data_IF_862540858463
#
_entry.id   IF_862540858463
#
_cell.length_a   1.000
_cell.length_b   1.000
_cell.length_c   1.000
_cell.angle_alpha   90.00
_cell.angle_beta   90.00
_cell.angle_gamma   90.00
#
_symmetry.space_group_name_H-M   'P 1'
#
loop_
_entity.id
_entity.type
_entity.pdbx_description
1 polymer ?
#
# COMPACT_ATOMS: atom_id res chain seq x y z
N UNK A 1 0.44 14.90 -7.94
CA UNK A 1 0.29 13.93 -6.68
C UNK A 1 0.29 12.60 -6.29
N UNK A 2 0.76 12.01 -5.32
CA UNK A 2 1.89 10.91 -5.22
C UNK A 2 0.61 9.73 -4.34
N UNK A 3 0.51 8.85 -4.83
CA UNK A 3 0.04 7.67 -4.30
C UNK A 3 0.46 6.42 -2.80
N UNK A 4 1.48 6.91 -2.27
CA UNK A 4 2.61 6.57 -1.20
C UNK A 4 1.34 6.49 0.01
N UNK A 5 1.08 5.32 0.51
CA UNK A 5 0.21 5.37 1.54
C UNK A 5 0.86 4.83 2.87
N UNK A 6 -0.11 5.25 4.27
CA UNK A 6 0.65 5.56 5.58
C UNK A 6 1.54 3.73 6.02
N UNK A 7 1.43 2.99 5.35
CA UNK A 7 2.12 1.96 5.66
C UNK A 7 3.52 1.63 5.26
N UNK A 8 3.84 1.94 4.02
CA UNK A 8 4.67 1.85 3.22
C UNK A 8 5.56 3.44 3.23
N UNK A 9 5.02 4.90 4.19
CA UNK A 9 5.77 5.77 4.23
C UNK A 9 6.40 5.43 5.74
N UNK A 10 5.36 4.69 6.47
CA UNK A 10 6.04 4.70 7.98
C UNK A 10 7.19 3.92 7.95
N UNK A 11 7.28 2.71 6.82
CA UNK A 11 8.27 1.47 6.75
C UNK A 11 9.91 2.12 6.24
N UNK A 12 9.23 3.37 5.63
CA UNK A 12 10.24 3.83 4.22
C UNK A 12 10.09 2.88 3.38
N UNK A 13 9.54 2.13 3.35
CA UNK A 13 9.42 1.79 1.70
C UNK A 13 8.97 2.40 0.27
N UNK A 14 9.87 3.33 0.01
CA UNK A 14 9.54 3.71 -1.29
C UNK A 14 11.02 4.38 -1.77
N UNK A 15 10.94 4.67 -2.58
CA UNK A 15 12.66 5.10 -3.38
C UNK A 15 12.68 6.63 -2.90
N UNK A 16 13.45 7.33 -2.62
CA UNK A 16 13.74 8.46 -2.20
C UNK A 16 13.99 9.27 -3.37
N UNK A 17 13.01 10.60 -3.48
CA UNK A 17 12.75 11.28 -4.53
C UNK A 17 12.00 10.29 -6.05
N UNK A 18 11.44 9.21 -5.59
CA UNK A 18 10.40 8.60 -6.78
C UNK A 18 9.20 9.54 -6.72
N UNK A 19 8.24 8.76 -7.37
CA UNK A 19 6.57 9.49 -7.45
C UNK A 19 5.89 9.70 -6.20
N UNK A 20 6.64 9.24 -5.57
CA UNK A 20 6.13 9.20 -3.63
C UNK A 20 6.19 10.51 -3.38
N UNK A 21 6.82 11.14 -3.42
CA UNK A 21 7.42 12.47 -3.45
C UNK A 21 7.01 14.07 -3.97
N UNK A 22 5.06 13.49 -4.13
CA UNK A 22 4.24 14.43 -4.93
C UNK A 22 4.46 15.48 -3.80
N UNK A 23 3.61 16.49 -4.27
CA UNK A 23 3.01 17.76 -3.87
C UNK A 23 1.68 17.75 -2.56
N UNK A 24 1.16 16.67 -2.88
CA UNK A 24 0.14 16.14 -2.40
C UNK A 24 -0.06 14.87 -2.28
N UNK A 25 -0.37 13.92 -1.25
CA UNK A 25 -0.54 12.42 -1.30
C UNK A 25 -1.86 11.94 -0.56
N UNK A 26 -2.96 11.59 -1.38
CA UNK A 26 -3.92 12.12 -0.53
C UNK A 26 -4.50 10.43 -0.11
N UNK A 27 -3.54 9.35 -0.09
CA UNK A 27 -3.48 8.52 0.55
C UNK A 27 -2.51 8.10 1.66
N UNK A 28 -1.79 9.09 2.13
CA UNK A 28 -0.97 9.51 2.38
C UNK A 28 -1.09 8.99 4.41
N UNK A 29 -2.08 9.09 4.24
CA UNK A 29 -2.85 8.89 6.12
C UNK A 29 -3.72 7.82 6.08
N UNK A 30 -4.04 6.83 4.88
CA UNK A 30 -4.80 5.93 5.40
C UNK A 30 -3.63 4.51 4.90
N UNK A 31 -4.20 3.32 5.30
CA UNK A 31 -3.48 2.15 5.63
C UNK A 31 -4.11 1.63 4.30
N UNK A 32 -3.17 0.53 3.80
CA UNK A 32 -3.01 -0.57 2.91
C UNK A 32 -4.65 -1.53 2.41
N UNK A 33 -5.15 -1.89 3.83
CA UNK A 33 -6.09 -2.49 3.86
C UNK A 33 -7.57 -1.67 4.10
N UNK A 34 -7.46 -0.07 4.35
CA UNK A 34 -8.28 0.70 3.53
C UNK A 34 -8.21 1.02 2.19
N UNK A 35 -7.39 1.86 1.93
CA UNK A 35 -7.57 1.78 0.48
C UNK A 35 -8.02 0.43 -0.19
N UNK A 36 -7.67 -0.97 -0.05
CA UNK A 36 -8.42 -1.87 -0.94
C UNK A 36 -9.84 -2.23 -0.71
N UNK A 37 -10.15 -1.77 0.59
CA UNK A 37 -11.79 -2.07 1.00
C UNK A 37 -12.56 -0.76 0.85
N UNK A 38 -11.58 0.75 0.51
CA UNK A 38 -12.28 1.97 -0.56
C UNK A 38 -12.74 1.50 -1.86
N UNK A 39 -12.05 0.68 -2.90
CA UNK A 39 -11.77 0.29 -3.82
C UNK A 39 -12.53 -0.70 -3.80
N UNK A 40 -13.16 -1.99 -3.04
CA UNK A 40 -14.19 -3.07 -2.79
C UNK A 40 -15.89 -2.13 -2.94
N UNK A 41 -15.56 -1.31 -2.12
CA UNK A 41 -16.91 -0.05 -1.99
C UNK A 41 -17.07 0.76 -3.34
N UNK A 42 -16.17 0.99 -3.87
CA UNK A 42 -15.87 2.26 -5.28
C UNK A 42 -16.60 0.83 -6.56
N UNK A 43 -15.88 0.12 -6.46
CA UNK A 43 -16.57 -0.97 -7.55
C UNK A 43 -17.95 -1.32 -7.35
N UNK A 44 -18.75 -1.35 -6.43
CA UNK A 44 -20.26 -1.55 -6.07
C UNK A 44 -20.90 -0.24 -6.41
N UNK A 45 -20.35 0.65 -5.78
CA UNK A 45 -20.93 2.06 -5.40
C UNK A 45 -21.36 2.75 -7.10
N UNK A 46 -20.08 2.50 -7.77
CA UNK A 46 -20.22 3.31 -9.26
C UNK A 46 -20.34 2.41 -10.09
N UNK A 47 -20.54 1.02 -10.11
CA UNK A 47 -20.54 -0.09 -11.04
C UNK A 47 -19.11 -0.17 -12.05
N UNK A 48 -17.92 -0.32 -11.37
CA UNK A 48 -16.90 -0.01 -12.02
C UNK A 48 -15.98 -1.41 -12.15
N UNK A 49 -16.70 -2.57 -12.19
CA UNK A 49 -16.57 -4.30 -12.19
C UNK A 49 -14.44 -4.22 -12.67
N UNK A 50 -14.16 -3.50 -13.18
CA UNK A 50 -12.62 -3.52 -14.05
C UNK A 50 -11.80 -3.18 -12.39
N UNK A 51 -12.26 -2.86 -10.99
CA UNK A 51 -11.51 -3.28 -9.89
C UNK A 51 -11.26 -4.31 -9.37
N UNK A 52 -12.31 -5.47 -9.41
CA UNK A 52 -11.58 -6.94 -9.59
C UNK A 52 -10.08 -6.77 -9.74
N UNK A 53 -10.53 -6.62 -11.38
CA UNK A 53 -8.86 -6.72 -11.44
C UNK A 53 -7.87 -6.66 -10.72
N UNK A 54 -8.27 -5.48 -10.31
CA UNK A 54 -6.71 -4.50 -9.54
C UNK A 54 -6.64 -4.90 -7.95
N UNK A 55 -7.84 -5.70 -7.79
CA UNK A 55 -8.66 -5.86 -6.10
C UNK A 55 -7.85 -7.62 -5.94
N UNK A 56 -7.60 -8.55 -7.19
CA UNK A 56 -7.53 -9.66 -7.41
C UNK A 56 -5.99 -9.78 -8.16
N UNK A 57 -5.42 -8.75 -8.42
CA UNK A 57 -4.06 -8.95 -9.00
C UNK A 57 -2.48 -8.99 -7.51
N UNK A 58 -1.59 -9.76 -7.80
CA UNK A 58 -0.68 -9.79 -7.27
C UNK A 58 -0.14 -8.86 -7.46
N UNK A 59 0.45 -7.27 -6.46
CA UNK A 59 1.46 -6.72 -6.83
C UNK A 59 3.00 -6.88 -6.42
N UNK A 60 3.31 -6.53 -7.44
CA UNK A 60 4.59 -6.39 -7.71
C UNK A 60 4.93 -4.85 -8.19
N UNK A 61 6.84 -4.64 -8.11
CA UNK A 61 7.14 -2.93 -8.43
C UNK A 61 7.46 -2.99 -9.94
N UNK A 62 7.84 -4.39 -10.52
CA UNK A 62 8.15 -5.04 -11.97
C UNK A 62 9.89 -3.97 -12.29
N UNK A 63 10.44 -3.80 -11.34
CA UNK A 63 11.35 -2.76 -11.64
C UNK A 63 12.88 -3.33 -12.05
N UNK A 64 12.54 -5.05 -11.88
CA UNK A 64 13.66 -5.76 -12.86
C UNK A 64 13.41 -6.79 -13.82
N UNK A 65 13.79 -7.02 -14.80
CA UNK A 65 13.78 -8.22 -16.13
C UNK A 65 13.39 -9.22 -15.15
N UNK A 66 12.00 -9.89 -16.12
CA UNK A 66 11.30 -11.14 -15.89
C UNK A 66 12.52 -12.20 -15.69
N UNK A 67 14.07 -12.05 -16.05
CA UNK A 67 15.08 -13.08 -15.57
C UNK A 67 15.36 -13.02 -14.33
N UNK A 68 15.09 -11.77 -13.54
CA UNK A 68 15.51 -12.02 -12.07
C UNK A 68 14.62 -12.41 -11.44
N UNK A 69 13.65 -13.47 -11.97
CA UNK A 69 12.56 -14.14 -10.79
C UNK A 69 11.29 -13.12 -10.47
N UNK A 70 10.61 -14.08 -9.81
CA UNK A 70 9.10 -13.33 -9.20
C UNK A 70 9.22 -12.08 -8.33
N UNK A 71 8.94 -11.48 -8.34
CA UNK A 71 8.66 -9.96 -7.85
C UNK A 71 7.94 -9.35 -6.75
N UNK A 72 7.73 -9.98 -5.48
CA UNK A 72 6.84 -9.56 -4.78
C UNK A 72 7.00 -8.84 -3.79
N UNK A 73 6.63 -7.49 -4.35
CA UNK A 73 6.96 -6.22 -3.26
C UNK A 73 5.92 -6.84 -2.43
N UNK A 74 5.05 -7.37 -1.68
CA UNK A 74 4.38 -7.39 -0.27
C UNK A 74 5.00 -8.86 0.05
N UNK A 75 5.99 -9.40 -0.06
CA UNK A 75 6.19 -10.73 0.40
C UNK A 75 7.30 -10.30 1.48
N UNK A 76 7.05 -11.45 2.67
CA UNK A 76 8.01 -11.08 4.02
C UNK A 76 9.29 -11.38 3.79
N UNK A 77 10.05 -11.70 2.87
CA UNK A 77 11.24 -11.24 2.46
C UNK A 77 11.80 -10.05 2.10
N UNK A 78 10.55 -9.17 1.34
CA UNK A 78 11.22 -8.23 0.77
C UNK A 78 11.05 -6.74 1.92
N UNK A 79 9.66 -6.89 2.40
CA UNK A 79 9.23 -6.06 3.27
C UNK A 79 9.61 -6.14 4.96
N UNK A 80 10.01 -7.36 5.57
CA UNK A 80 10.36 -7.94 6.33
C UNK A 80 9.36 -7.95 7.63
N UNK A 81 7.70 -7.80 7.53
CA UNK A 81 7.05 -7.71 8.13
C UNK A 81 5.32 -7.69 6.95
N UNK A 82 4.46 -7.97 7.49
CA UNK A 82 3.01 -8.23 6.77
C UNK A 82 2.61 -6.48 7.24
N UNK A 83 1.14 -6.39 6.20
CA UNK A 83 0.44 -5.36 6.42
C UNK A 83 0.00 -5.18 7.75
N UNK A 84 -0.50 -6.15 8.03
CA UNK A 84 -1.30 -6.51 9.46
C UNK A 84 -0.62 -5.90 10.83
N UNK A 85 0.57 -6.75 11.11
CA UNK A 85 1.96 -5.77 11.83
C UNK A 85 1.96 -4.65 11.11
N UNK A 86 2.51 -4.04 10.53
CA UNK A 86 2.65 -2.34 10.10
C UNK A 86 1.35 -1.88 10.71
N UNK A 87 -0.19 -2.28 9.92
CA UNK A 87 -0.79 -1.38 10.46
C UNK A 87 -1.02 -1.46 12.51
N UNK A 88 -0.56 -2.55 12.88
CA UNK A 88 -0.65 -2.59 14.42
C UNK A 88 0.25 -1.78 14.98
N UNK A 89 1.65 -1.69 14.17
CA UNK A 89 3.38 -0.53 14.66
C UNK A 89 2.60 0.67 14.49
N UNK A 90 1.40 1.07 13.03
CA UNK A 90 0.99 2.25 13.41
C UNK A 90 0.59 2.83 14.13
N UNK A 91 -0.65 1.77 14.81
CA UNK A 91 -1.77 2.22 15.62
C UNK A 91 -0.93 2.72 17.18
N UNK A 92 -0.21 2.16 17.14
CA UNK A 92 0.96 1.74 18.60
C UNK A 92 1.53 3.30 19.05
N UNK A 93 2.51 3.30 17.61
CA UNK A 93 3.26 4.23 17.43
C UNK A 93 2.56 5.98 17.51
N UNK A 94 1.79 5.72 16.86
CA UNK A 94 0.77 7.02 16.87
C UNK A 94 0.18 7.47 18.38
N UNK A 95 0.14 6.40 19.21
CA UNK A 95 -0.64 6.57 20.43
C UNK A 95 -2.29 6.62 19.86
N UNK A 96 -3.16 6.19 19.06
CA UNK A 96 -4.07 6.25 19.40
C UNK A 96 -5.09 6.01 20.35
N UNK A 97 -4.56 4.97 21.24
CA UNK A 97 -5.07 4.81 22.55
C UNK A 97 -5.51 5.71 23.31
N UNK A 98 -6.35 6.46 23.72
CA UNK A 98 -6.71 7.19 24.96
C UNK A 98 -7.58 5.87 25.75
N UNK A 99 -6.75 5.94 26.86
CA UNK A 99 -7.13 5.48 28.03
C UNK A 99 -8.05 6.51 29.08
#
# INVERSE_FOLDING_TARGET
MSSANVDEALRGYLTKYDCSSGDIAPLGSISKSDAKAFLAWAREKWDMPIITEFLEARPSAELLPLSAGEQDDESESEMGLTYDELSTFGVLRKGAFKI
#
